data_IF_843355824968
#
_entry.id   IF_843355824968
#
_cell.length_a   1.000
_cell.length_b   1.000
_cell.length_c   1.000
_cell.angle_alpha   90.00
_cell.angle_beta   90.00
_cell.angle_gamma   90.00
#
_symmetry.space_group_name_H-M   'P 1'
#
loop_
_entity.id
_entity.type
_entity.pdbx_description
1 polymer ?
#
# COMPACT_ATOMS: atom_id res chain seq x y z
N UNK A 1 -17.48 -9.78 3.35
CA UNK A 1 -16.11 -9.65 2.36
C UNK A 1 -14.64 -9.62 3.01
N UNK A 2 -14.18 -10.54 2.90
CA UNK A 2 -12.62 -10.99 3.14
C UNK A 2 -11.32 -10.30 2.59
N UNK A 3 -11.00 -9.76 3.27
CA UNK A 3 -9.25 -9.21 2.80
C UNK A 3 -8.64 -10.25 1.83
N UNK A 4 -8.26 -9.50 0.80
CA UNK A 4 -6.79 -10.99 0.21
C UNK A 4 -5.72 -10.65 0.79
N UNK A 5 -5.60 -11.74 1.34
CA UNK A 5 -3.99 -12.06 1.85
C UNK A 5 -3.19 -12.28 0.35
N UNK A 6 -1.66 -12.11 1.06
CA UNK A 6 -1.30 -12.00 2.02
C UNK A 6 -0.24 -10.29 2.39
N UNK A 7 -0.49 -10.01 3.45
CA UNK A 7 -0.06 -10.20 4.65
C UNK A 7 -0.18 -8.78 5.56
N UNK A 8 -0.75 -9.31 6.94
CA UNK A 8 -1.28 -8.08 7.76
C UNK A 8 0.01 -7.67 8.52
N UNK A 9 0.10 -6.02 8.80
CA UNK A 9 0.85 -5.30 9.54
C UNK A 9 0.71 -5.23 10.93
N UNK A 10 0.59 -6.27 11.72
CA UNK A 10 0.56 -6.07 13.37
C UNK A 10 -0.42 -5.48 14.27
N UNK A 11 -0.88 -5.72 15.20
CA UNK A 11 -1.63 -5.37 16.17
C UNK A 11 -1.99 -4.04 16.34
N UNK A 12 -1.76 -2.99 15.67
CA UNK A 12 -2.27 -1.48 15.31
C UNK A 12 -3.89 -1.38 15.23
N UNK A 13 -4.19 -0.42 15.37
CA UNK A 13 -5.47 -0.11 15.30
C UNK A 13 -6.22 0.21 13.94
N UNK A 14 -5.02 0.05 12.96
CA UNK A 14 -5.32 -0.16 11.73
C UNK A 14 -4.55 -1.59 10.84
N UNK A 15 -4.83 -1.71 10.03
CA UNK A 15 -4.46 -3.18 9.36
C UNK A 15 -4.29 -2.84 7.86
N UNK A 16 -3.13 -2.59 7.00
CA UNK A 16 -3.12 -2.05 5.50
C UNK A 16 -3.02 -3.31 4.87
N UNK A 17 -2.92 -3.40 4.00
CA UNK A 17 -2.86 -4.30 2.66
C UNK A 17 -2.83 -3.91 1.24
N UNK A 18 -1.89 -4.83 0.40
CA UNK A 18 -1.61 -4.31 -0.79
C UNK A 18 -1.78 -5.99 -1.54
N UNK A 19 -2.76 -5.06 -3.30
CA UNK A 19 -2.73 -6.24 -3.82
C UNK A 19 -2.39 -5.58 -5.18
N UNK A 20 -1.54 -6.38 -5.53
CA UNK A 20 -1.09 -5.76 -7.00
C UNK A 20 -1.58 -5.96 -8.11
N UNK A 21 -2.41 -6.64 -8.31
CA UNK A 21 -3.51 -6.60 -9.25
C UNK A 21 -5.19 -5.57 -8.90
N UNK A 22 -4.78 -4.58 -9.83
CA UNK A 22 -5.63 -3.61 -9.64
C UNK A 22 -5.06 -2.12 -8.44
N UNK A 23 -3.67 -2.27 -8.05
CA UNK A 23 -2.93 -1.38 -7.47
C UNK A 23 -3.73 -0.48 -6.51
N UNK A 24 -4.21 -1.59 -5.31
CA UNK A 24 -5.41 -1.45 -4.49
C UNK A 24 -4.58 -1.38 -3.05
N UNK A 25 -4.66 -0.21 -2.62
CA UNK A 25 -4.37 -0.12 -1.11
C UNK A 25 -5.63 -0.28 0.04
N UNK A 26 -5.90 -1.59 0.87
CA UNK A 26 -6.89 -1.65 1.07
C UNK A 26 -6.09 -1.51 2.77
N UNK A 27 -7.34 -0.73 3.76
CA UNK A 27 -7.38 -0.47 5.00
C UNK A 27 -8.72 -0.22 5.94
N UNK A 28 -8.02 -1.59 6.81
CA UNK A 28 -9.02 -1.46 7.61
C UNK A 28 -9.06 -0.92 9.32
N UNK A 29 -9.90 -0.06 9.70
CA UNK A 29 -10.45 0.56 10.63
C UNK A 29 -10.91 -0.83 12.17
N UNK A 30 -9.82 -0.86 12.97
CA UNK A 30 -10.28 -1.45 14.14
C UNK A 30 -10.32 -0.93 15.38
N UNK A 31 -10.62 0.61 15.54
CA UNK A 31 -10.06 1.13 16.71
C UNK A 31 -10.45 2.78 16.36
N UNK A 32 -12.03 3.01 16.93
CA UNK A 32 -12.89 4.21 16.89
C UNK A 32 -12.23 5.34 18.00
N UNK A 33 -11.93 6.49 17.88
CA UNK A 33 -12.39 7.59 17.05
C UNK A 33 -11.44 8.02 15.90
N UNK A 34 -10.41 7.61 15.76
CA UNK A 34 -9.66 7.96 14.78
C UNK A 34 -9.42 7.37 13.53
N UNK A 35 -9.40 7.62 12.21
CA UNK A 35 -9.22 6.84 11.09
C UNK A 35 -7.77 6.24 10.91
N UNK A 36 -8.57 5.34 10.29
CA UNK A 36 -6.85 4.01 9.49
C UNK A 36 -6.61 4.84 8.26
N UNK A 37 -5.25 4.53 8.53
CA UNK A 37 -4.71 5.18 6.94
C UNK A 37 -3.81 4.04 7.11
N UNK A 38 -3.29 3.80 5.73
CA UNK A 38 -2.45 3.06 4.75
C UNK A 38 -1.62 4.05 4.17
N UNK A 39 -0.07 4.40 4.52
CA UNK A 39 0.64 4.50 3.90
C UNK A 39 1.52 4.10 2.96
N UNK A 40 1.60 4.41 1.49
CA UNK A 40 1.98 3.29 0.52
C UNK A 40 3.71 4.41 0.45
N UNK A 41 4.64 3.90 -0.30
CA UNK A 41 5.97 4.51 -1.21
C UNK A 41 5.72 3.49 -2.67
N UNK A 42 6.40 3.82 -4.09
CA UNK A 42 6.41 3.55 -5.00
C UNK A 42 7.70 3.60 -5.58
N UNK A 43 8.42 2.90 -5.44
CA UNK A 43 9.77 2.56 -6.66
C UNK A 43 9.76 2.20 -8.09
N UNK A 44 10.71 2.95 -9.07
CA UNK A 44 10.51 2.22 -9.91
C UNK A 44 12.01 2.31 -10.49
N UNK A 45 12.17 1.36 -11.74
CA UNK A 45 13.93 0.79 -11.71
C UNK A 45 14.54 1.22 -12.79
N UNK A 46 15.36 2.33 -13.31
CA UNK A 46 15.86 2.65 -14.26
C UNK A 46 17.46 3.18 -14.24
N UNK A 47 17.60 2.78 -15.18
CA UNK A 47 19.81 3.15 -15.01
C UNK A 47 20.34 2.46 -13.87
N UNK A 48 19.85 0.95 -14.08
CA UNK A 48 20.53 0.21 -13.07
C UNK A 48 20.29 -0.05 -11.90
N UNK A 49 19.25 0.75 -11.19
CA UNK A 49 19.08 0.93 -10.00
C UNK A 49 17.46 1.46 -9.29
N UNK A 50 17.26 1.13 -8.12
CA UNK A 50 15.78 1.57 -7.69
C UNK A 50 15.71 2.86 -7.24
N UNK A 51 14.26 4.11 -7.79
CA UNK A 51 14.22 5.04 -7.46
C UNK A 51 13.25 5.27 -6.63
N UNK A 52 12.83 6.00 -5.97
CA UNK A 52 11.54 6.54 -5.41
C UNK A 52 10.72 7.30 -6.34
N UNK A 53 9.71 7.20 -6.65
CA UNK A 53 8.72 8.19 -7.64
C UNK A 53 7.40 8.84 -7.19
N UNK A 54 7.03 7.54 -5.92
CA UNK A 54 5.66 8.43 -5.41
C UNK A 54 5.09 7.64 -4.38
N UNK A 55 4.80 8.43 -3.00
CA UNK A 55 3.96 7.85 -1.90
C UNK A 55 2.59 8.93 -1.71
N UNK A 56 2.17 8.05 -0.62
CA UNK A 56 1.24 8.64 -0.54
C UNK A 56 0.35 7.71 1.05
N UNK A 57 -1.23 8.32 1.12
CA UNK A 57 -2.12 8.00 1.96
C UNK A 57 -3.26 7.45 0.98
N UNK A 58 -3.71 6.16 1.83
CA UNK A 58 -5.09 5.48 1.74
C UNK A 58 -5.67 5.76 3.03
N UNK A 59 -6.58 6.73 3.18
CA UNK A 59 -7.60 6.90 4.31
C UNK A 59 -8.65 5.84 4.58
N UNK A 60 -9.09 5.32 5.42
CA UNK A 60 -10.19 4.48 5.64
C UNK A 60 -11.80 5.48 5.97
N UNK A 61 -12.02 5.85 4.84
CA UNK A 61 -13.20 6.64 5.22
C UNK A 61 -15.12 5.77 5.99
N UNK A 62 -14.47 4.48 5.50
CA UNK A 62 -15.90 3.80 5.86
C UNK A 62 -16.23 3.46 6.99
N UNK A 63 -15.03 3.75 7.94
CA UNK A 63 -15.22 3.39 9.75
C UNK A 63 -14.99 2.44 10.03
N UNK A 64 -14.96 1.82 11.62
CA UNK A 64 -14.44 1.31 12.36
C UNK A 64 -15.29 0.12 11.94
N UNK A 65 -14.68 -1.57 11.41
CA UNK A 65 -15.02 -2.44 11.49
C UNK A 65 -15.33 -2.95 9.65
N UNK A 66 -14.57 -1.52 9.21
CA UNK A 66 -14.89 -1.95 7.16
C UNK A 66 -13.81 -1.31 6.70
N UNK A 67 -13.55 -1.62 6.11
CA UNK A 67 -12.60 -1.77 4.38
C UNK A 67 -12.53 -0.80 3.87
N UNK A 68 -11.30 0.39 3.96
CA UNK A 68 -11.23 1.48 3.05
C UNK A 68 -10.73 0.80 1.95
N UNK A 69 -10.85 0.97 0.65
CA UNK A 69 -9.87 0.97 -0.53
C UNK A 69 -9.29 2.32 -1.41
N UNK A 70 -7.97 2.28 -1.65
CA UNK A 70 -8.24 3.37 -2.67
C UNK A 70 -7.35 2.35 -4.01
N UNK A 71 -7.31 2.97 -4.78
CA UNK A 71 -6.62 2.14 -6.24
C UNK A 71 -6.08 3.55 -6.90
N UNK A 72 -4.48 3.17 -6.82
CA UNK A 72 -3.87 3.68 -7.54
C UNK A 72 -3.47 3.15 -9.06
N UNK A 73 -2.20 3.69 -9.32
CA UNK A 73 -2.06 3.48 -10.87
C UNK A 73 -0.04 3.12 -10.31
N UNK A 74 0.27 1.99 -10.34
CA UNK A 74 1.77 2.01 -8.88
C UNK A 74 2.58 1.59 -10.76
N UNK A 75 1.95 1.70 -11.84
CA UNK A 75 2.55 0.60 -12.94
C UNK A 75 3.11 -0.57 -12.53
N UNK A 76 2.69 -1.65 -13.46
CA UNK A 76 3.01 -3.00 -13.61
C UNK A 76 5.08 -3.31 -13.82
N UNK A 77 5.45 -4.08 -12.85
CA UNK A 77 7.19 -4.53 -12.96
C UNK A 77 7.12 -4.89 -14.46
N UNK A 78 6.77 -5.13 -14.87
CA UNK A 78 7.13 -6.10 -16.58
C UNK A 78 6.34 -4.87 -17.46
N UNK A 79 5.98 -3.88 -16.82
CA UNK A 79 5.66 -2.48 -17.80
C UNK A 79 6.05 -2.04 -18.25
N UNK A 80 6.63 -1.12 -19.09
CA UNK A 80 7.00 0.25 -19.46
C UNK A 80 6.77 1.42 -18.85
N UNK A 81 7.42 1.97 -18.28
CA UNK A 81 7.42 3.18 -17.42
C UNK A 81 8.01 4.33 -17.83
N UNK A 82 7.57 5.62 -17.80
CA UNK A 82 8.28 6.93 -18.09
C UNK A 82 9.93 7.39 -17.76
N UNK A 83 10.51 6.27 -17.93
CA UNK A 83 11.73 6.36 -17.71
C UNK A 83 11.94 5.53 -19.01
N UNK A 84 11.48 4.36 -19.56
CA UNK A 84 11.61 4.11 -21.10
C UNK A 84 12.30 2.38 -20.46
N UNK A 85 12.32 2.16 -19.41
CA UNK A 85 12.65 0.99 -18.10
C UNK A 85 11.08 0.27 -17.88
N UNK A 86 11.71 -0.94 -17.32
CA UNK A 86 10.87 -1.86 -15.99
C UNK A 86 11.00 -2.26 -14.87
N UNK A 87 10.11 -2.25 -14.51
CA UNK A 87 10.14 -1.99 -12.54
C UNK A 87 9.48 -1.41 -12.10
N UNK A 88 8.50 -2.04 -11.21
CA UNK A 88 7.81 -1.51 -10.00
C UNK A 88 7.46 -2.16 -9.06
N UNK A 89 7.75 -1.53 -7.83
CA UNK A 89 7.88 -1.94 -6.59
C UNK A 89 7.14 -1.10 -5.38
N UNK A 90 6.10 -1.88 -4.22
CA UNK A 90 5.33 -1.05 -3.35
C UNK A 90 6.26 -1.69 -2.39
N UNK A 91 5.72 -0.97 -1.63
CA UNK A 91 5.97 -1.06 0.59
C UNK A 91 4.96 -0.16 1.17
N UNK A 92 4.46 -0.73 2.33
CA UNK A 92 3.34 -0.34 2.90
C UNK A 92 3.13 -0.37 3.95
N UNK A 93 2.82 0.59 5.24
CA UNK A 93 2.24 0.48 6.89
C UNK A 93 0.79 1.07 6.94
N UNK A 94 0.46 0.70 8.15
CA UNK A 94 -0.55 0.97 8.73
C UNK A 94 -0.61 1.76 9.85
N UNK A 95 -1.18 3.09 9.97
CA UNK A 95 -1.40 3.64 10.39
C UNK A 95 -2.94 4.02 11.60
N UNK A 96 -2.75 4.23 12.47
CA UNK A 96 -3.88 4.72 13.44
C UNK A 96 -3.76 5.96 14.66
N UNK A 97 -4.59 5.42 15.65
CA UNK A 97 -4.51 6.67 16.84
C UNK A 97 -2.90 6.44 17.63
N UNK A 98 -2.49 5.49 17.26
CA UNK A 98 -1.48 5.39 18.29
C UNK A 98 0.03 5.19 17.77
N UNK A 99 -0.34 5.75 16.51
CA UNK A 99 1.04 5.78 15.35
C UNK A 99 1.11 4.52 14.63
N UNK A 100 2.09 4.16 13.75
CA UNK A 100 2.45 3.31 12.35
C UNK A 100 3.37 2.50 12.83
N UNK A 101 2.72 0.85 12.22
CA UNK A 101 3.55 -0.12 12.05
C UNK A 101 4.61 0.31 11.41
N UNK A 102 5.76 -1.00 11.27
CA UNK A 102 6.82 -0.56 10.48
C UNK A 102 6.61 -0.88 8.91
N UNK A 103 7.32 -0.46 8.15
CA UNK A 103 7.28 -1.02 6.55
C UNK A 103 7.41 -1.89 6.32
N UNK A 104 6.44 -2.72 5.57
CA UNK A 104 6.43 -3.80 4.94
C UNK A 104 7.83 -4.31 3.68
N UNK A 105 8.21 -4.92 3.75
CA UNK A 105 9.19 -5.19 2.63
C UNK A 105 8.98 -4.71 1.71
N UNK A 106 9.58 -4.77 0.07
CA UNK A 106 9.41 -4.02 -1.06
C UNK A 106 8.90 -5.27 -1.40
N UNK A 107 7.48 -5.05 -2.14
CA UNK A 107 6.65 -6.09 -3.14
C UNK A 107 6.63 -5.69 -4.56
N UNK A 108 7.37 -6.52 -5.08
CA UNK A 108 6.87 -6.13 -6.83
C UNK A 108 5.76 -6.17 -7.26
N UNK A 109 5.74 -4.84 -8.09
CA UNK A 109 4.00 -5.22 -8.35
C UNK A 109 3.91 -6.10 -9.67
N UNK A 110 4.06 -7.56 -9.89
CA UNK A 110 3.78 -8.13 -10.57
C UNK A 110 2.05 -8.76 -10.87
N UNK A 111 1.85 -8.01 -11.87
CA UNK A 111 0.23 -8.56 -12.22
C UNK A 111 -0.21 -10.06 -12.70
#
# INVERSE_FOLDING_TARGET
MDAPGPYSNSPSPAQACFRAYGDQIWVYDRDTPYAAIGQWQNQLYYDGTWHNYRSGDCQNLEGEGEWGVCNYDFYEDGTTHRYEDQGSRVRFRACGAWGCSAWSPWWRNNN
#
